data_IF_611235896585
#
_entry.id   IF_611235896585
#
_cell.length_a   1.000
_cell.length_b   1.000
_cell.length_c   1.000
_cell.angle_alpha   90.00
_cell.angle_beta   90.00
_cell.angle_gamma   90.00
#
_symmetry.space_group_name_H-M   'P 1'
#
loop_
_entity.id
_entity.type
_entity.pdbx_description
1 polymer ?
#
# COMPACT_ATOMS: atom_id res chain seq x y z
N UNK A 1 9.19 19.84 -16.38
CA UNK A 1 8.44 21.03 -17.09
C UNK A 1 7.56 22.23 -15.87
N UNK A 2 8.27 22.94 -15.53
CA UNK A 2 8.43 23.63 -14.29
C UNK A 2 7.22 24.49 -14.01
N UNK A 3 6.75 24.16 -12.83
CA UNK A 3 5.28 25.15 -11.89
C UNK A 3 5.77 26.84 -11.81
N UNK A 4 6.84 27.17 -12.37
CA UNK A 4 7.18 28.63 -13.06
C UNK A 4 6.68 29.38 -13.29
N UNK A 5 6.06 29.10 -14.54
CA UNK A 5 5.05 29.53 -15.58
C UNK A 5 3.48 30.05 -14.97
N UNK A 6 2.76 29.56 -14.40
CA UNK A 6 1.81 29.86 -13.46
C UNK A 6 2.23 31.15 -12.65
N UNK A 7 2.75 31.03 -12.02
CA UNK A 7 2.90 32.39 -10.78
C UNK A 7 3.31 33.39 -11.63
N UNK A 8 4.31 33.34 -12.44
CA UNK A 8 4.26 34.74 -13.30
C UNK A 8 3.28 35.30 -14.20
N UNK A 9 2.56 34.49 -14.64
CA UNK A 9 1.35 34.93 -15.45
C UNK A 9 -0.04 34.89 -14.62
N UNK A 10 -0.23 34.76 -13.24
CA UNK A 10 -1.23 35.02 -12.22
C UNK A 10 -1.00 36.55 -11.83
N UNK A 11 0.73 37.22 -11.85
CA UNK A 11 1.18 38.17 -11.04
C UNK A 11 0.58 39.35 -12.55
N UNK A 12 1.11 38.94 -13.87
CA UNK A 12 0.80 39.61 -14.88
C UNK A 12 -0.87 40.26 -15.03
N UNK A 13 -1.60 39.15 -15.08
CA UNK A 13 -3.26 39.62 -15.08
C UNK A 13 -3.68 40.63 -14.16
N UNK A 14 -3.13 40.45 -12.82
CA UNK A 14 -3.50 41.25 -11.94
C UNK A 14 -3.42 42.61 -11.84
N UNK A 15 -1.98 43.11 -12.72
CA UNK A 15 -1.31 44.51 -12.40
C UNK A 15 -2.23 45.55 -14.09
N UNK A 16 -3.19 44.28 -14.56
CA UNK A 16 -3.60 45.11 -16.44
C UNK A 16 -5.38 45.77 -15.76
N UNK A 17 -5.60 45.26 -14.07
CA UNK A 17 -6.95 45.35 -14.62
C UNK A 17 -7.44 46.49 -13.21
N UNK A 18 -6.83 47.55 -12.63
CA UNK A 18 -6.38 48.71 -11.53
C UNK A 18 -6.46 49.79 -12.30
N UNK A 19 -5.92 50.10 -13.51
CA UNK A 19 -5.60 51.68 -13.90
C UNK A 19 -6.49 52.76 -13.73
N UNK A 20 -7.95 52.02 -13.37
CA UNK A 20 -8.88 52.83 -13.28
C UNK A 20 -9.29 53.84 -11.83
N UNK A 21 -8.40 53.95 -10.31
CA UNK A 21 -8.72 54.56 -9.49
C UNK A 21 -7.21 54.52 -9.05
N UNK A 22 -6.83 56.17 -8.75
CA UNK A 22 -5.77 56.47 -8.31
C UNK A 22 -5.58 56.15 -6.91
N UNK A 23 -5.08 55.04 -6.73
CA UNK A 23 -4.90 54.94 -5.24
C UNK A 23 -3.25 54.21 -5.25
N UNK A 24 -2.23 55.20 -4.72
CA UNK A 24 -0.70 54.79 -4.69
C UNK A 24 -0.83 53.60 -3.80
N UNK A 25 -0.56 52.39 -4.59
CA UNK A 25 0.09 51.12 -4.20
C UNK A 25 1.16 50.98 -3.63
N UNK A 26 1.30 51.98 -2.54
CA UNK A 26 3.09 51.85 -2.02
C UNK A 26 3.11 50.46 -2.20
N UNK A 27 3.48 49.62 -2.97
CA UNK A 27 4.04 47.80 -2.87
C UNK A 27 5.68 48.22 -2.01
N UNK A 28 5.41 48.21 -0.52
CA UNK A 28 6.38 48.38 0.11
C UNK A 28 7.21 46.82 0.16
N UNK A 29 7.88 46.51 -0.75
CA UNK A 29 8.90 45.33 -0.93
C UNK A 29 8.20 43.83 -0.06
N UNK A 30 7.62 43.21 -1.50
CA UNK A 30 7.51 42.04 -1.13
C UNK A 30 8.75 41.48 -1.70
N UNK A 31 9.23 41.30 -0.66
CA UNK A 31 10.96 39.74 -0.79
C UNK A 31 9.49 38.25 -0.97
N UNK A 32 9.70 38.57 -2.54
CA UNK A 32 9.29 36.87 -2.71
C UNK A 32 10.71 36.56 -2.80
N UNK A 33 10.86 35.14 -1.80
CA UNK A 33 11.75 34.44 -1.62
C UNK A 33 11.06 33.46 -2.31
N UNK A 34 11.58 33.69 -3.66
CA UNK A 34 11.01 31.79 -4.68
C UNK A 34 12.53 31.29 -3.99
N UNK A 35 12.46 30.80 -2.90
CA UNK A 35 13.17 29.98 -3.01
C UNK A 35 12.81 28.34 -3.68
N UNK A 36 14.02 27.82 -4.86
CA UNK A 36 13.79 27.05 -5.29
C UNK A 36 13.93 25.85 -4.26
N UNK A 37 13.19 25.59 -4.08
CA UNK A 37 12.92 24.25 -3.60
C UNK A 37 13.21 22.62 -4.36
N UNK A 38 14.80 22.66 -4.11
CA UNK A 38 14.92 21.44 -5.18
C UNK A 38 14.40 20.09 -4.13
N UNK A 39 13.16 19.65 -4.92
CA UNK A 39 12.50 18.50 -4.31
C UNK A 39 13.73 17.40 -4.67
N UNK A 40 14.50 16.59 -3.55
CA UNK A 40 14.75 15.37 -3.72
C UNK A 40 13.97 14.18 -3.92
N UNK A 41 14.28 12.93 -4.93
CA UNK A 41 13.34 11.78 -5.20
C UNK A 41 14.44 10.59 -3.67
N UNK A 42 13.47 10.57 -2.88
CA UNK A 42 13.91 9.46 -2.36
C UNK A 42 13.31 8.00 -2.11
N UNK A 43 13.92 7.16 -1.43
CA UNK A 43 13.12 5.88 -1.25
C UNK A 43 13.72 5.23 -0.16
N UNK A 44 12.53 4.80 0.58
CA UNK A 44 12.24 3.97 2.02
C UNK A 44 12.12 2.81 1.66
N UNK A 45 12.54 1.70 2.32
CA UNK A 45 12.33 0.52 2.24
C UNK A 45 11.75 -0.22 3.16
N UNK A 46 10.93 -0.94 3.75
CA UNK A 46 10.63 -1.24 4.88
C UNK A 46 10.81 -2.68 4.55
N UNK A 47 11.66 -3.71 5.37
CA UNK A 47 12.07 -4.80 5.12
C UNK A 47 11.37 -6.00 6.44
N UNK A 48 10.57 -7.01 5.77
CA UNK A 48 9.70 -7.50 7.00
C UNK A 48 8.36 -6.36 7.63
N UNK A 49 7.28 -7.47 7.36
CA UNK A 49 5.98 -6.77 7.95
C UNK A 49 6.13 -6.87 9.76
N UNK A 50 5.56 -5.72 9.97
CA UNK A 50 5.52 -5.18 11.67
C UNK A 50 5.05 -6.31 11.74
N UNK A 51 3.29 -6.45 11.09
CA UNK A 51 2.91 -7.88 11.79
C UNK A 51 2.09 -8.62 10.40
N UNK A 52 2.48 -10.18 10.47
CA UNK A 52 1.61 -10.72 9.39
C UNK A 52 0.85 -12.28 9.65
N UNK A 53 0.32 -12.59 8.71
CA UNK A 53 -0.42 -13.73 9.69
C UNK A 53 -1.19 -14.21 8.28
N UNK A 54 -1.52 -15.56 8.33
CA UNK A 54 -2.75 -15.76 7.55
C UNK A 54 -3.77 -16.39 8.44
N UNK A 55 -5.36 -16.59 7.69
CA UNK A 55 -6.12 -17.29 8.89
C UNK A 55 -6.75 -18.49 7.70
N UNK A 56 -7.29 -19.30 8.32
CA UNK A 56 -7.67 -20.45 7.93
C UNK A 56 -9.12 -21.11 8.37
N UNK A 57 -10.36 -20.94 7.63
CA UNK A 57 -11.58 -21.47 7.13
C UNK A 57 -11.75 -22.46 8.44
N UNK A 58 -10.96 -23.54 7.81
CA UNK A 58 -11.09 -24.75 8.66
C UNK A 58 -10.56 -24.73 9.97
N UNK A 59 -9.67 -23.69 9.91
CA UNK A 59 -8.97 -23.63 11.51
C UNK A 59 -9.66 -22.12 11.98
N UNK A 60 -10.71 -21.93 12.10
CA UNK A 60 -11.49 -20.71 12.89
C UNK A 60 -10.97 -19.99 13.16
N UNK A 61 -10.67 -20.98 15.07
CA UNK A 61 -10.08 -20.26 15.80
C UNK A 61 -9.04 -20.32 16.06
N UNK A 62 -7.84 -20.64 15.09
CA UNK A 62 -6.61 -20.95 14.95
C UNK A 62 -5.89 -20.12 15.08
N UNK A 63 -4.81 -19.24 15.47
CA UNK A 63 -3.70 -17.83 14.90
C UNK A 63 -2.93 -18.78 14.33
N UNK A 64 -2.49 -17.78 13.49
CA UNK A 64 -1.15 -18.61 12.47
C UNK A 64 0.18 -17.28 12.50
N UNK A 65 0.01 -16.82 13.45
CA UNK A 65 1.13 -15.17 13.49
C UNK A 65 2.44 -15.65 13.08
N UNK A 66 3.09 -16.84 14.31
CA UNK A 66 4.19 -17.47 14.36
C UNK A 66 4.20 -17.93 12.95
N UNK A 67 4.02 -18.43 11.51
CA UNK A 67 4.30 -19.24 11.03
C UNK A 67 5.23 -18.66 10.21
N UNK A 68 6.25 -19.59 9.55
CA UNK A 68 7.07 -18.89 8.41
C UNK A 68 6.25 -18.94 7.40
N UNK A 69 5.34 -18.87 6.92
CA UNK A 69 4.89 -19.06 6.07
C UNK A 69 3.56 -18.71 5.69
N UNK A 70 2.94 -17.98 4.92
CA UNK A 70 1.77 -17.31 4.62
C UNK A 70 0.75 -18.16 3.66
N UNK A 71 -0.19 -18.63 3.54
CA UNK A 71 -0.75 -19.39 2.95
C UNK A 71 -2.37 -18.92 2.15
N UNK A 72 -1.96 -18.86 1.43
CA UNK A 72 -4.03 -18.49 0.57
C UNK A 72 -4.18 -19.39 -0.19
N UNK A 73 -5.61 -19.97 -0.06
CA UNK A 73 -6.17 -20.52 -0.95
C UNK A 73 -7.57 -19.48 -1.22
N UNK A 74 -7.92 -20.18 -2.84
CA UNK A 74 -8.65 -18.73 -3.43
C UNK A 74 -10.45 -19.81 -2.62
N UNK A 75 -10.82 -18.26 -2.64
CA UNK A 75 -12.75 -18.29 -2.68
C UNK A 75 -13.20 -19.48 -3.91
N UNK A 76 -14.06 -20.55 -3.31
CA UNK A 76 -14.32 -21.69 -4.11
C UNK A 76 -14.10 -22.98 -3.31
N UNK A 77 -13.41 -22.90 -2.89
CA UNK A 77 -12.63 -24.38 -2.56
C UNK A 77 -13.57 -24.50 -0.86
N UNK A 78 -14.67 -23.53 -0.60
CA UNK A 78 -15.09 -23.95 0.54
C UNK A 78 -15.49 -25.40 1.39
N UNK A 79 -14.77 -25.41 2.40
CA UNK A 79 -14.60 -24.48 3.69
C UNK A 79 -12.91 -24.34 3.43
N UNK A 80 -12.13 -24.62 2.84
CA UNK A 80 -10.42 -24.18 2.62
C UNK A 80 -9.82 -22.79 2.39
N UNK A 81 -10.97 -21.65 2.32
CA UNK A 81 -10.03 -20.68 1.54
C UNK A 81 -9.54 -20.01 2.79
N UNK A 82 -8.39 -19.78 2.32
CA UNK A 82 -7.17 -18.67 3.04
C UNK A 82 -6.92 -16.81 2.67
N UNK A 83 -6.86 -16.28 4.08
CA UNK A 83 -6.34 -15.00 3.66
C UNK A 83 -5.36 -14.53 4.55
N UNK A 84 -4.34 -13.99 3.44
CA UNK A 84 -2.62 -13.61 4.21
C UNK A 84 -3.02 -11.94 4.63
N UNK A 85 -2.37 -11.60 5.63
CA UNK A 85 -2.64 -10.52 6.31
C UNK A 85 -1.33 -9.93 6.26
N UNK A 86 -0.49 -8.57 6.01
CA UNK A 86 0.36 -7.91 6.19
C UNK A 86 0.92 -6.33 6.49
N UNK A 87 0.85 -5.62 7.57
CA UNK A 87 1.15 -4.70 8.03
C UNK A 87 2.20 -4.21 8.22
N UNK A 88 3.01 -3.07 7.71
CA UNK A 88 4.15 -2.44 7.78
C UNK A 88 4.24 -1.09 8.75
N UNK A 89 5.15 -1.08 9.61
CA UNK A 89 5.37 -0.08 10.50
C UNK A 89 6.22 0.89 9.43
N UNK A 90 5.88 2.77 9.33
CA UNK A 90 6.73 3.46 8.30
C UNK A 90 7.13 3.94 9.39
N UNK A 91 7.20 4.19 10.39
CA UNK A 91 7.97 5.22 11.26
C UNK A 91 9.12 5.47 10.92
N UNK A 92 10.07 4.56 10.29
CA UNK A 92 11.24 4.57 9.90
C UNK A 92 11.38 4.54 8.90
N UNK A 93 10.50 5.42 7.62
CA UNK A 93 10.78 6.03 6.55
C UNK A 93 10.63 7.84 6.64
N UNK A 94 11.59 8.53 6.76
CA UNK A 94 11.62 9.63 6.94
C UNK A 94 11.04 10.68 5.86
N UNK A 95 9.45 10.16 5.73
CA UNK A 95 8.51 10.70 4.38
C UNK A 95 7.98 12.35 4.92
N UNK A 96 7.79 12.95 4.48
CA UNK A 96 7.47 14.51 5.14
C UNK A 96 6.04 14.09 5.14
N UNK A 97 5.65 14.93 6.53
CA UNK A 97 3.79 14.82 6.09
C UNK A 97 3.02 15.55 5.20
N UNK A 98 3.83 16.50 4.89
CA UNK A 98 3.54 17.43 3.59
C UNK A 98 3.83 17.14 2.39
N UNK A 99 4.18 15.60 2.36
CA UNK A 99 4.83 14.96 0.91
C UNK A 99 3.72 14.17 0.76
N UNK A 100 4.01 12.86 -0.18
CA UNK A 100 3.17 11.98 -0.69
C UNK A 100 4.09 10.58 -1.16
N UNK A 101 3.43 9.84 -1.78
CA UNK A 101 4.14 8.83 -2.10
C UNK A 101 4.14 9.23 -3.63
N UNK A 102 5.15 8.73 -4.35
CA UNK A 102 5.05 9.23 -5.80
C UNK A 102 4.80 7.88 -6.62
N UNK A 103 5.06 6.64 -5.99
CA UNK A 103 4.93 5.07 -5.90
C UNK A 103 5.22 4.60 -4.67
N UNK A 104 4.55 3.75 -4.75
CA UNK A 104 4.77 2.36 -3.62
C UNK A 104 4.18 1.15 -3.97
N UNK A 105 4.99 0.15 -3.58
CA UNK A 105 5.03 -1.52 -4.02
C UNK A 105 5.30 -2.31 -3.04
N UNK A 106 3.91 -3.16 -2.82
CA UNK A 106 3.89 -4.51 -1.97
C UNK A 106 4.90 -5.57 -2.31
N UNK A 107 5.42 -5.87 -1.54
CA UNK A 107 6.15 -7.41 -2.51
C UNK A 107 6.49 -8.49 -1.83
N UNK A 108 5.33 -9.77 -2.15
CA UNK A 108 5.26 -10.96 -1.25
C UNK A 108 6.48 -12.22 -2.22
N UNK A 109 7.23 -12.53 -1.36
CA UNK A 109 7.90 -14.20 -1.82
C UNK A 109 6.95 -15.21 -2.46
N UNK A 110 6.60 -15.23 -3.32
CA UNK A 110 5.64 -16.93 -3.69
C UNK A 110 6.73 -18.25 -3.67
N UNK A 111 6.59 -18.18 -2.29
CA UNK A 111 7.88 -19.65 -1.94
C UNK A 111 6.96 -20.89 -2.81
N UNK A 112 6.57 -20.99 -3.06
CA UNK A 112 5.53 -22.42 -3.69
C UNK A 112 4.02 -21.57 -4.31
N UNK A 113 4.55 -21.83 -5.59
CA UNK A 113 3.58 -21.13 -6.44
C UNK A 113 1.87 -22.76 -6.02
N UNK A 114 0.81 -21.96 -6.84
CA UNK A 114 -0.58 -22.72 -7.07
C UNK A 114 -0.27 -23.33 -8.69
N UNK A 115 -0.58 -24.76 -8.71
CA UNK A 115 -1.23 -25.54 -9.80
C UNK A 115 -1.48 -24.67 -10.65
N UNK A 116 -2.90 -23.94 -11.35
CA UNK A 116 -3.97 -22.53 -11.46
C UNK A 116 -3.32 -21.68 -10.99
N UNK A 117 -3.54 -20.76 -12.02
CA UNK A 117 -3.12 -19.38 -11.66
C UNK A 117 -4.61 -18.55 -11.36
N UNK A 118 -4.66 -17.96 -10.38
CA UNK A 118 -5.35 -17.10 -10.03
C UNK A 118 -4.97 -15.36 -9.26
N UNK A 119 -5.89 -14.56 -9.52
CA UNK A 119 -5.36 -12.89 -8.97
C UNK A 119 -5.18 -13.40 -7.54
N UNK A 120 -4.35 -12.12 -7.24
CA UNK A 120 -3.83 -11.75 -5.61
C UNK A 120 -4.63 -10.68 -6.21
N UNK A 121 -5.73 -10.27 -4.62
CA UNK A 121 -6.17 -8.79 -4.67
C UNK A 121 -5.17 -8.59 -2.90
N UNK A 122 -5.02 -7.36 -3.09
CA UNK A 122 -4.77 -6.62 -1.88
C UNK A 122 -5.56 -5.71 -2.26
N UNK A 123 -5.99 -5.76 -0.55
CA UNK A 123 -7.59 -4.96 -0.27
C UNK A 123 -7.16 -4.10 0.94
N UNK A 124 -6.78 -2.74 0.89
CA UNK A 124 -6.43 -2.36 2.98
C UNK A 124 -7.77 -2.63 3.26
N UNK A 125 -7.27 -2.97 4.57
CA UNK A 125 -7.46 -3.33 5.94
C UNK A 125 -7.90 -1.62 6.75
N UNK A 126 -9.42 -1.64 7.36
CA UNK A 126 -9.85 -0.63 7.74
C UNK A 126 -10.13 -0.74 9.04
N UNK A 127 -10.02 -1.79 9.79
CA UNK A 127 -10.18 -1.96 11.33
C UNK A 127 -8.81 -2.50 11.84
N UNK A 128 -8.36 -2.13 13.02
CA UNK A 128 -6.74 -2.72 13.63
C UNK A 128 -7.31 -4.06 14.33
N UNK A 129 -5.84 -4.76 14.05
CA UNK A 129 -6.09 -6.03 14.01
C UNK A 129 -4.69 -6.57 14.46
N UNK A 130 -4.08 -7.79 15.49
CA UNK A 130 -2.68 -8.26 15.42
C UNK A 130 -2.68 -9.65 15.06
N UNK A 131 -1.31 -10.04 15.16
CA UNK A 131 -0.80 -11.56 14.60
C UNK A 131 -1.79 -12.63 15.39
N UNK A 132 -2.19 -12.73 15.90
CA UNK A 132 -3.42 -13.62 16.36
C UNK A 132 -4.55 -13.49 16.19
N UNK A 133 -4.65 -12.90 14.66
CA UNK A 133 -5.95 -13.01 13.91
C UNK A 133 -6.30 -14.35 13.60
N UNK A 134 -7.34 -14.60 13.64
CA UNK A 134 -8.18 -15.94 13.62
C UNK A 134 -9.30 -15.39 12.21
N UNK A 135 -9.50 -16.71 11.73
CA UNK A 135 -10.55 -16.40 10.79
C UNK A 135 -12.15 -15.89 11.57
N UNK A 136 -12.42 -16.55 12.24
CA UNK A 136 -13.61 -15.67 13.03
C UNK A 136 -13.74 -14.12 13.00
N UNK A 137 -12.43 -13.79 13.67
CA UNK A 137 -12.15 -12.59 14.08
C UNK A 137 -11.58 -11.56 12.46
N UNK A 138 -11.15 -11.90 11.80
CA UNK A 138 -11.08 -11.61 10.29
C UNK A 138 -12.46 -11.22 9.38
N UNK A 139 -13.74 -12.54 9.83
CA UNK A 139 -15.11 -11.76 9.36
C UNK A 139 -15.18 -10.93 10.02
N UNK A 140 -14.73 -9.90 10.77
CA UNK A 140 -15.46 -8.96 11.51
C UNK A 140 -14.86 -7.59 11.08
N UNK A 141 -13.73 -8.08 10.70
CA UNK A 141 -12.91 -6.48 9.66
C UNK A 141 -13.73 -6.11 9.12
N UNK A 142 -13.44 -4.50 9.08
CA UNK A 142 -13.73 -3.87 7.54
C UNK A 142 -12.87 -3.38 6.85
N UNK A 143 -13.44 -3.73 5.22
CA UNK A 143 -12.09 -3.32 4.36
C UNK A 143 -12.51 -2.11 3.38
N UNK A 144 -11.85 -1.75 2.96
CA UNK A 144 -12.01 -0.95 1.37
C UNK A 144 -13.02 -1.70 0.81
N UNK A 145 -13.92 -1.32 0.36
CA UNK A 145 -14.67 -1.36 -0.96
C UNK A 145 -14.54 -2.22 -1.84
N UNK A 146 -13.30 -1.85 -2.19
CA UNK A 146 -12.28 -2.38 -3.23
C UNK A 146 -11.24 -2.61 -3.51
N UNK A 147 -10.11 -4.16 -4.17
CA UNK A 147 -9.19 -4.15 -4.06
C UNK A 147 -8.21 -3.02 -4.37
N UNK A 148 -7.33 -2.60 -3.49
CA UNK A 148 -6.62 -1.34 -4.04
C UNK A 148 -5.53 -2.00 -5.22
N UNK A 149 -5.51 -3.21 -5.19
CA UNK A 149 -4.67 -3.72 -6.15
C UNK A 149 -4.67 -5.17 -7.16
N UNK A 150 -4.67 -5.55 -8.35
CA UNK A 150 -4.66 -7.01 -8.60
C UNK A 150 -3.72 -7.75 -8.70
N UNK A 151 -2.93 -8.08 -8.91
CA UNK A 151 -2.32 -9.23 -9.41
C UNK A 151 -1.56 -10.71 -9.96
N UNK A 152 -1.51 -10.64 -10.86
CA UNK A 152 -1.93 -11.76 -11.59
C UNK A 152 -0.65 -13.16 -10.86
N UNK A 153 -1.15 -13.81 -10.16
CA UNK A 153 -0.66 -15.08 -9.93
C UNK A 153 0.04 -15.67 -11.08
N UNK A 154 1.00 -16.28 -11.20
CA UNK A 154 1.74 -16.84 -11.67
C UNK A 154 1.89 -18.78 -11.43
N UNK A 155 2.57 -19.52 -11.77
CA UNK A 155 2.23 -20.81 -11.68
C UNK A 155 4.24 -21.56 -11.28
N UNK A 156 4.67 -20.45 -10.99
CA UNK A 156 6.05 -20.46 -11.11
C UNK A 156 6.34 -19.49 -9.39
N UNK A 157 7.00 -20.72 -8.55
CA UNK A 157 7.58 -20.16 -7.66
C UNK A 157 8.80 -19.79 -7.34
N UNK A 158 9.34 -19.57 -6.18
CA UNK A 158 10.42 -18.53 -6.26
C UNK A 158 10.98 -17.27 -6.81
N UNK A 159 9.69 -17.02 -7.27
CA UNK A 159 9.22 -15.14 -7.72
C UNK A 159 8.72 -14.31 -6.61
N UNK A 160 8.76 -12.65 -6.89
CA UNK A 160 8.39 -11.76 -6.07
C UNK A 160 6.64 -11.50 -6.46
N UNK A 161 6.06 -11.41 -6.18
CA UNK A 161 4.81 -10.87 -6.68
C UNK A 161 4.87 -9.21 -5.97
N UNK A 162 4.27 -8.42 -6.73
CA UNK A 162 4.51 -7.39 -6.39
C UNK A 162 3.17 -6.36 -6.65
N UNK A 163 2.59 -5.95 -5.60
CA UNK A 163 1.34 -4.92 -5.84
C UNK A 163 1.40 -3.77 -5.53
N UNK A 164 1.11 -2.83 -6.44
CA UNK A 164 1.34 -1.35 -6.35
C UNK A 164 -0.14 -0.46 -5.56
N UNK A 165 0.27 -0.47 -4.36
CA UNK A 165 -0.23 0.48 -3.43
C UNK A 165 -0.05 1.86 -2.90
N UNK A 166 0.05 2.71 -3.96
CA UNK A 166 0.99 4.05 -3.94
C UNK A 166 -0.11 5.07 -2.94
N UNK A 167 -1.40 4.80 -3.79
CA UNK A 167 -3.14 5.40 -2.92
C UNK A 167 -3.42 5.19 -1.43
N UNK A 168 -2.84 3.38 -1.14
CA UNK A 168 -2.82 3.31 0.46
C UNK A 168 -2.00 4.26 1.34
N UNK A 169 -0.84 3.83 0.69
CA UNK A 169 0.48 4.57 1.59
C UNK A 169 0.19 6.32 1.45
N UNK A 170 0.09 6.82 0.15
CA UNK A 170 0.13 7.95 0.33
C UNK A 170 -1.39 8.50 1.15
N UNK A 171 -2.41 7.66 1.59
CA UNK A 171 -3.49 8.21 2.71
C UNK A 171 -2.74 7.74 4.06
N UNK A 172 -1.68 6.63 4.35
CA UNK A 172 -1.42 6.19 5.45
C UNK A 172 -0.17 7.33 5.80
N UNK A 173 0.44 7.96 4.79
CA UNK A 173 1.59 9.41 4.98
C UNK A 173 0.62 10.62 5.46
N UNK A 174 -0.30 10.77 4.90
CA UNK A 174 -1.50 12.15 5.23
C UNK A 174 -1.94 11.58 6.33
N UNK A 175 -1.75 10.62 7.55
CA UNK A 175 -2.49 11.01 8.64
C UNK A 175 -3.88 9.73 8.70
N UNK A 176 -3.88 9.05 7.54
CA UNK A 176 -4.83 7.64 7.72
C UNK A 176 -4.12 6.62 8.58
N UNK A 177 -5.55 5.88 9.03
CA UNK A 177 -4.91 4.74 9.39
C UNK A 177 -4.31 3.54 8.89
N UNK A 178 -2.84 3.30 9.05
CA UNK A 178 -2.34 1.95 8.55
C UNK A 178 -2.68 1.07 9.15
N UNK A 179 -3.53 -0.01 8.77
CA UNK A 179 -3.33 -1.19 9.19
C UNK A 179 -3.67 -2.60 8.08
N UNK A 180 -2.70 -1.85 7.07
CA UNK A 180 -2.43 -2.92 6.04
C UNK A 180 -3.08 -3.39 4.77
N UNK A 181 -2.84 -4.59 4.66
CA UNK A 181 -3.47 -4.93 3.66
C UNK A 181 -3.86 -6.78 4.09
N UNK A 182 -5.25 -7.18 3.40
CA UNK A 182 -5.82 -8.37 3.10
C UNK A 182 -5.56 -8.78 1.58
N UNK A 183 -4.93 -9.75 1.69
CA UNK A 183 -4.36 -10.62 0.11
C UNK A 183 -5.11 -11.91 0.25
N UNK A 184 -5.85 -11.69 -0.97
CA UNK A 184 -7.19 -12.79 -1.10
C UNK A 184 -7.33 -12.91 -2.41
N UNK A 185 -8.45 -14.11 -2.95
CA UNK A 185 -8.66 -13.84 -4.45
C UNK A 185 -9.64 -13.23 -4.45
N UNK A 186 -9.85 -13.00 -5.59
CA UNK A 186 -11.06 -11.67 -6.26
C UNK A 186 -12.11 -12.62 -6.54
N UNK A 187 -12.20 -13.68 -6.12
CA UNK A 187 -13.49 -14.91 -5.71
C UNK A 187 -14.01 -14.81 -7.77
N UNK A 188 -12.94 -14.77 -8.62
CA UNK A 188 -13.66 -14.61 -10.03
C UNK A 188 -14.11 -16.35 -9.92
N UNK A 189 -14.40 -16.91 -9.55
CA UNK A 189 -15.06 -18.48 -9.30
C UNK A 189 -14.41 -19.41 -10.02
N UNK A 190 -13.03 -19.34 -10.38
CA UNK A 190 -11.92 -20.16 -10.83
C UNK A 190 -11.63 -20.91 -10.43
N UNK A 191 -12.57 -21.83 -9.20
CA UNK A 191 -11.57 -22.79 -8.61
C UNK A 191 -12.29 -24.21 -8.49
N UNK A 192 -12.33 -25.70 -9.28
CA UNK A 192 -12.85 -26.84 -8.60
C UNK A 192 -11.31 -27.38 -7.75
N UNK A 193 -10.53 -27.02 -7.57
CA UNK A 193 -8.93 -27.23 -7.46
C UNK A 193 -8.54 -26.55 -6.48
N UNK A 194 -7.72 -27.21 -5.03
CA UNK A 194 -7.23 -26.92 -4.38
C UNK A 194 -6.00 -26.58 -4.37
N UNK A 195 -5.82 -24.43 -5.05
CA UNK A 195 -4.65 -24.07 -5.32
C UNK A 195 -4.17 -23.58 -4.03
N UNK A 196 -3.25 -24.05 -3.24
CA UNK A 196 -2.29 -23.00 -2.02
C UNK A 196 -1.42 -22.43 -2.59
N UNK A 197 -1.35 -21.45 -3.18
CA UNK A 197 -0.23 -20.37 -2.93
C UNK A 197 0.30 -19.78 -1.42
N UNK A 198 1.62 -20.26 -1.53
CA UNK A 198 2.54 -20.11 -0.42
C UNK A 198 3.55 -19.20 -0.39
N UNK A 199 3.52 -18.06 0.23
CA UNK A 199 4.67 -16.77 0.43
C UNK A 199 5.10 -17.19 1.54
N UNK A 200 6.18 -16.41 1.65
CA UNK A 200 7.62 -16.49 3.11
C UNK A 200 6.51 -16.05 3.65
N UNK A 201 6.44 -15.43 5.41
CA UNK A 201 6.25 -14.61 6.42
C UNK A 201 8.00 -13.66 6.48
N UNK A 202 7.18 -13.06 7.66
CA UNK A 202 8.80 -12.20 8.49
C UNK A 202 9.80 -13.31 9.10
N UNK A 203 8.99 -14.48 9.36
CA UNK A 203 9.13 -15.22 10.13
C UNK A 203 10.03 -16.25 9.87
N UNK A 204 9.89 -16.83 8.20
CA UNK A 204 11.01 -17.41 7.54
C UNK A 204 12.56 -16.77 7.65
N UNK A 205 12.80 -15.88 7.83
CA UNK A 205 14.49 -15.54 8.05
C UNK A 205 14.81 -15.20 6.63
N UNK A 206 14.27 -15.48 5.74
CA UNK A 206 14.36 -15.47 4.32
C UNK A 206 13.55 -14.44 3.60
N UNK A 207 13.50 -14.02 2.07
CA UNK A 207 12.52 -14.01 1.14
C UNK A 207 11.53 -13.05 2.02
N UNK A 208 11.55 -12.19 3.23
CA UNK A 208 10.73 -11.29 3.86
C UNK A 208 9.63 -10.65 3.35
N UNK A 209 8.56 -10.44 3.38
CA UNK A 209 7.87 -9.29 2.98
C UNK A 209 8.21 -7.68 2.60
N UNK A 210 8.13 -7.20 2.17
CA UNK A 210 8.85 -5.69 1.68
C UNK A 210 7.97 -4.62 1.44
N UNK A 211 7.91 -3.70 1.59
CA UNK A 211 7.35 -2.28 1.24
C UNK A 211 7.97 -0.98 0.65
N UNK A 212 8.64 -0.80 -0.57
CA UNK A 212 9.11 0.06 -1.14
C UNK A 212 8.64 1.39 -2.08
N UNK A 213 8.72 2.44 -0.74
CA UNK A 213 7.74 3.58 -1.18
C UNK A 213 9.13 4.92 -1.86
N UNK A 214 8.95 5.36 -2.63
CA UNK A 214 9.33 6.63 -3.34
C UNK A 214 8.66 7.87 -3.47
N UNK A 215 9.38 8.58 -2.99
CA UNK A 215 8.54 10.24 -2.28
C UNK A 215 9.76 10.73 -2.61
N UNK A 216 9.10 12.88 -2.85
CA UNK A 216 9.83 13.87 -3.23
C UNK A 216 10.10 14.31 -1.38
N UNK A 217 11.29 14.60 -0.87
CA UNK A 217 12.07 15.12 0.22
C UNK A 217 12.40 17.06 -0.02
#
# INVERSE_FOLDING_TARGET
MTRRLFVLAALALAVTTTVAYAATLTVSSWHLWAGSQTLTKATCTVTGAQTDTYVDQNAATTSFGAAATLNLIPSGDSPKERWVFVEFDLSSCAIPATGGADSATLSLYLSAAPTTSFNFDATRVTSAWAGTLTWNQAQALTYAGSPTTSSTGGTTGGVRISFPVTVDVDSFIKGGSNFGWRISDSGSGQNAVKDLATFASTDSGANVPTLTINYES
#
